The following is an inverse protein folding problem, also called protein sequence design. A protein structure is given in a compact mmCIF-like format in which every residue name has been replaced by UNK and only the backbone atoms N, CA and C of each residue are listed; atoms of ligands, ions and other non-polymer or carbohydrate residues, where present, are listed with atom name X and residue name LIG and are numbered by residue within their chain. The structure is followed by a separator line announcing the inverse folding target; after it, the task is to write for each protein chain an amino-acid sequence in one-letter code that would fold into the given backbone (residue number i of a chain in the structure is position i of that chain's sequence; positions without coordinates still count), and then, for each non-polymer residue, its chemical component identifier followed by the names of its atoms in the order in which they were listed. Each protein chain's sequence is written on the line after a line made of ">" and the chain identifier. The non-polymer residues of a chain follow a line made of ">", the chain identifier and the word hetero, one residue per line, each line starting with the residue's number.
data_IF_460451767196
#
_entry.id   IF_460451767196
#
_cell.length_a   1.000
_cell.length_b   1.000
_cell.length_c   1.000
_cell.angle_alpha   90.00
_cell.angle_beta   90.00
_cell.angle_gamma   90.00
#
_symmetry.space_group_name_H-M   'P 1'
#
loop_
_entity.id
_entity.type
_entity.pdbx_description
1 polymer ?
#
# COMPACT_ATOMS: atom_id res chain seq x y z
N UNK A 1 0.52 2.04 18.53
CA UNK A 1 1.70 2.53 18.42
C UNK A 1 1.47 4.14 18.29
N UNK A 2 2.05 5.30 19.15
CA UNK A 2 2.10 6.71 19.20
C UNK A 2 2.99 6.39 17.46
N UNK A 3 1.27 7.54 16.65
CA UNK A 3 1.69 8.45 15.84
C UNK A 3 3.94 9.17 16.14
N UNK A 4 4.41 8.91 15.38
CA UNK A 4 6.27 9.32 15.82
C UNK A 4 5.53 10.48 14.16
N UNK A 5 6.46 12.02 14.99
CA UNK A 5 6.71 13.03 13.85
C UNK A 5 8.53 12.49 13.73
N UNK A 6 8.40 11.84 12.50
CA UNK A 6 9.48 11.62 12.32
C UNK A 6 10.09 12.70 11.25
N UNK A 7 11.21 13.55 11.89
CA UNK A 7 12.04 14.73 11.07
C UNK A 7 11.37 14.81 9.67
N UNK A 8 11.27 15.28 8.85
CA UNK A 8 10.83 15.56 7.43
C UNK A 8 12.49 15.27 6.84
N UNK A 9 12.86 14.08 5.85
CA UNK A 9 13.33 14.29 5.15
C UNK A 9 13.96 15.37 4.24
N UNK A 10 14.96 16.18 4.49
CA UNK A 10 15.50 17.32 3.30
C UNK A 10 15.08 17.09 2.09
N UNK A 11 14.46 17.67 1.08
CA UNK A 11 14.74 17.18 -0.38
C UNK A 11 15.70 18.21 -1.05
N UNK A 12 16.80 17.56 -1.71
CA UNK A 12 17.71 18.36 -1.90
C UNK A 12 17.91 18.77 -3.42
N UNK A 13 16.85 17.92 -4.18
CA UNK A 13 16.19 18.21 -5.38
C UNK A 13 14.74 18.11 -5.77
N UNK A 14 14.57 18.80 -7.39
CA UNK A 14 12.69 17.77 -7.45
C UNK A 14 12.75 16.75 -8.35
N UNK A 15 14.05 15.94 -8.42
CA UNK A 15 13.86 14.58 -9.15
C UNK A 15 13.64 13.60 -8.77
N UNK A 16 12.55 12.83 -8.87
CA UNK A 16 11.22 11.53 -8.60
C UNK A 16 11.83 10.78 -9.38
N UNK A 17 11.57 9.44 -9.01
CA UNK A 17 11.34 8.12 -9.81
C UNK A 17 9.97 7.50 -9.28
N UNK A 18 9.27 7.61 -10.68
CA UNK A 18 7.74 6.55 -10.20
C UNK A 18 8.18 4.98 -10.26
N UNK A 19 7.06 4.02 -9.34
CA UNK A 19 7.04 2.84 -9.54
C UNK A 19 8.86 2.16 -9.11
N UNK A 20 9.26 2.74 -8.05
CA UNK A 20 10.88 1.84 -8.06
C UNK A 20 10.67 1.05 -7.13
N UNK A 21 11.60 -0.29 -7.65
CA UNK A 21 11.93 -1.83 -6.87
C UNK A 21 13.45 -1.74 -7.14
N UNK A 22 14.01 -2.23 -5.58
CA UNK A 22 15.34 -2.84 -5.55
C UNK A 22 15.73 -3.71 -6.36
N UNK A 23 16.55 -3.27 -7.50
CA UNK A 23 17.10 -4.47 -8.38
C UNK A 23 18.37 -4.22 -9.94
N UNK A 24 18.45 -4.52 -10.64
CA UNK A 24 19.79 -4.20 -11.28
C UNK A 24 19.99 -3.07 -11.39
N UNK A 25 18.85 -2.16 -11.37
CA UNK A 25 19.33 -0.35 -11.33
C UNK A 25 19.22 0.01 -10.32
N UNK A 26 19.40 -0.12 -9.19
CA UNK A 26 19.79 0.58 -7.84
C UNK A 26 20.58 1.80 -7.87
N UNK A 27 21.64 1.68 -8.69
CA UNK A 27 22.91 2.41 -8.99
C UNK A 27 21.96 3.80 -9.40
N UNK A 28 20.85 3.60 -10.07
CA UNK A 28 20.41 4.83 -11.09
C UNK A 28 20.09 5.53 -10.18
N UNK A 29 19.88 5.58 -8.68
CA UNK A 29 19.43 6.24 -7.75
C UNK A 29 20.12 7.44 -7.73
N UNK A 30 21.35 6.99 -7.74
CA UNK A 30 22.46 8.14 -7.30
C UNK A 30 23.02 8.54 -8.56
N UNK A 31 23.57 7.91 -9.47
CA UNK A 31 23.75 8.89 -11.03
C UNK A 31 22.57 9.65 -11.17
N UNK A 32 21.21 9.50 -11.17
CA UNK A 32 20.26 10.71 -11.49
C UNK A 32 20.13 11.55 -10.56
N UNK A 33 20.89 10.95 -9.39
CA UNK A 33 20.33 12.28 -8.51
C UNK A 33 18.98 12.27 -7.47
N UNK A 34 18.04 10.85 -7.39
CA UNK A 34 16.68 10.80 -7.38
C UNK A 34 16.98 11.58 -5.77
N UNK A 35 15.81 12.01 -5.41
CA UNK A 35 15.41 12.47 -3.92
C UNK A 35 13.86 12.00 -3.56
N UNK A 36 13.31 12.05 -4.61
CA UNK A 36 11.74 10.99 -3.90
C UNK A 36 11.68 9.93 -5.10
N UNK A 37 10.79 9.32 -4.57
CA UNK A 37 10.09 7.95 -5.11
C UNK A 37 9.12 7.58 -4.64
N UNK A 38 8.17 6.58 -5.74
CA UNK A 38 6.80 6.12 -5.41
C UNK A 38 6.76 4.72 -5.41
N UNK A 39 6.45 3.84 -4.45
CA UNK A 39 6.18 2.67 -4.67
C UNK A 39 5.05 2.53 -4.37
N UNK A 40 4.33 1.47 -5.30
CA UNK A 40 3.01 0.59 -5.35
C UNK A 40 3.00 -0.33 -4.47
N UNK A 41 1.94 -0.50 -3.58
CA UNK A 41 2.06 -1.44 -2.66
C UNK A 41 -0.10 -1.72 -2.54
N UNK A 42 0.00 -3.23 -3.41
CA UNK A 42 -1.45 -3.78 -2.99
C UNK A 42 -1.48 -4.85 -2.26
N UNK A 43 -2.49 -4.89 -0.97
CA UNK A 43 -2.36 -6.15 0.05
C UNK A 43 -2.83 -7.36 -0.48
N UNK A 44 -3.27 -7.32 -1.56
CA UNK A 44 -3.60 -8.85 -2.17
C UNK A 44 -2.55 -9.47 -3.01
N UNK A 45 -1.07 -8.55 -2.70
CA UNK A 45 0.24 -9.81 -3.21
C UNK A 45 0.57 -10.38 -1.98
N UNK A 46 0.66 -9.92 -0.86
CA UNK A 46 1.24 -10.76 0.49
C UNK A 46 0.55 -10.46 1.79
N UNK A 47 -0.66 -10.62 1.86
CA UNK A 47 -1.52 -10.14 3.02
C UNK A 47 -2.28 -11.56 2.86
N UNK A 48 -3.07 -12.40 4.13
CA UNK A 48 -3.93 -13.16 4.02
C UNK A 48 -4.48 -13.57 5.03
N UNK A 49 -6.31 -14.33 5.06
CA UNK A 49 -6.61 -14.06 6.09
C UNK A 49 -6.41 -15.18 6.87
N UNK A 50 -5.70 -15.71 6.54
CA UNK A 50 -5.28 -17.93 7.24
C UNK A 50 -3.62 -18.25 6.74
N UNK A 51 -2.99 -18.32 7.04
CA UNK A 51 -1.21 -18.67 7.18
C UNK A 51 -1.65 -19.69 5.49
N UNK A 52 -1.04 -19.62 4.60
CA UNK A 52 -1.01 -20.01 3.15
C UNK A 52 0.77 -21.01 3.07
N UNK A 53 1.81 -20.40 3.96
CA UNK A 53 2.85 -21.01 4.22
C UNK A 53 3.58 -21.19 5.55
N UNK A 54 4.13 -22.17 6.27
CA UNK A 54 5.09 -21.23 7.33
C UNK A 54 6.07 -20.36 7.22
N UNK A 55 6.19 -19.36 8.31
CA UNK A 55 7.30 -18.50 7.99
C UNK A 55 6.16 -17.14 7.71
N UNK A 56 5.28 -17.15 7.74
CA UNK A 56 4.53 -15.66 7.23
C UNK A 56 4.39 -14.91 8.57
N UNK A 57 4.48 -13.89 8.11
CA UNK A 57 4.43 -12.67 9.76
C UNK A 57 2.91 -12.74 9.82
N UNK A 58 3.10 -13.06 11.23
CA UNK A 58 2.00 -12.83 12.38
C UNK A 58 1.31 -11.82 12.86
N UNK A 59 -0.16 -10.81 12.28
CA UNK A 59 -0.15 -9.44 12.80
C UNK A 59 -1.82 -9.31 13.19
N UNK A 60 -1.49 -9.43 15.02
CA UNK A 60 -3.07 -8.88 15.39
C UNK A 60 -3.62 -7.52 14.90
N UNK A 61 -4.64 -7.39 15.08
CA UNK A 61 -5.29 -6.22 14.32
C UNK A 61 -6.77 -6.58 14.97
N UNK A 62 -7.24 -5.64 16.30
CA UNK A 62 -8.94 -5.52 16.50
C UNK A 62 -9.42 -7.05 16.57
N UNK A 63 -8.58 -8.10 17.42
CA UNK A 63 -8.92 -9.14 17.72
C UNK A 63 -9.26 -10.26 16.51
N UNK A 64 -8.88 -10.18 15.35
CA UNK A 64 -8.36 -11.06 14.31
C UNK A 64 -6.51 -10.82 13.81
N UNK A 65 -6.15 -11.98 13.60
CA UNK A 65 -5.14 -11.92 12.78
C UNK A 65 -4.74 -12.12 11.76
N UNK A 66 -4.22 -11.79 11.05
CA UNK A 66 -3.64 -11.71 9.74
C UNK A 66 -2.52 -12.07 9.39
N UNK A 67 -2.22 -12.72 7.95
CA UNK A 67 -0.54 -13.42 7.78
C UNK A 67 0.09 -12.46 7.05
N UNK A 68 1.06 -12.26 6.58
CA UNK A 68 2.13 -11.39 5.66
C UNK A 68 3.01 -12.09 5.03
N UNK A 69 2.98 -12.77 3.89
CA UNK A 69 4.16 -12.93 3.16
C UNK A 69 5.39 -12.78 3.44
N UNK A 70 6.51 -13.12 3.91
CA UNK A 70 7.55 -13.02 4.23
C UNK A 70 8.53 -12.49 3.09
N UNK A 71 8.64 -13.28 2.09
CA UNK A 71 9.11 -13.21 0.56
C UNK A 71 8.78 -12.35 -0.09
N UNK A 72 7.71 -11.70 -0.06
CA UNK A 72 7.08 -10.31 -0.87
C UNK A 72 7.79 -8.77 0.22
N UNK A 73 7.61 -9.38 1.43
CA UNK A 73 7.95 -8.29 2.13
C UNK A 73 9.79 -7.53 2.44
N UNK A 74 10.41 -9.13 2.14
CA UNK A 74 11.41 -8.98 1.94
C UNK A 74 12.13 -8.29 0.85
N UNK A 75 11.41 -8.19 -0.31
CA UNK A 75 11.66 -7.57 -1.50
C UNK A 75 10.67 -5.90 -1.22
N UNK A 76 10.09 -5.83 -0.82
CA UNK A 76 9.45 -4.53 -0.28
C UNK A 76 10.37 -3.52 0.86
N UNK A 77 10.92 -4.42 1.43
CA UNK A 77 11.81 -3.91 2.48
C UNK A 77 13.15 -3.55 1.95
N UNK A 78 13.78 -4.44 0.72
CA UNK A 78 14.95 -4.03 0.07
C UNK A 78 14.93 -2.96 -0.22
N UNK A 79 13.83 -2.86 -1.18
CA UNK A 79 13.33 -1.40 -2.04
C UNK A 79 13.74 -0.36 -1.10
N UNK A 80 12.27 -0.17 -0.09
CA UNK A 80 12.55 0.86 1.00
C UNK A 80 13.62 1.54 1.89
N UNK A 81 14.63 0.13 1.99
CA UNK A 81 16.15 0.05 2.60
C UNK A 81 16.86 0.98 1.28
N UNK A 82 17.11 0.58 0.68
CA UNK A 82 17.82 1.30 -0.46
C UNK A 82 17.44 3.07 -0.24
N UNK A 83 16.36 3.44 -0.78
CA UNK A 83 15.97 4.60 -0.40
C UNK A 83 16.30 5.42 0.59
N UNK A 84 16.11 4.67 1.70
CA UNK A 84 16.60 5.36 3.03
C UNK A 84 17.83 5.55 3.62
N UNK A 85 18.54 4.75 2.74
CA UNK A 85 19.86 4.87 3.22
C UNK A 85 20.30 5.56 2.19
N UNK A 86 19.65 6.61 1.23
CA UNK A 86 20.35 7.43 0.36
C UNK A 86 19.29 9.00 0.89
N UNK A 87 18.52 8.86 2.05
CA UNK A 87 17.56 10.17 2.28
C UNK A 87 16.83 10.71 1.10
N UNK A 88 16.26 9.39 0.66
CA UNK A 88 15.20 9.42 -0.50
C UNK A 88 13.94 9.53 -0.06
N UNK A 89 13.03 10.58 -0.29
CA UNK A 89 11.71 10.63 0.10
C UNK A 89 10.75 9.67 -0.77
N UNK A 90 9.88 8.31 0.24
CA UNK A 90 9.10 7.34 -0.14
C UNK A 90 7.64 7.91 0.06
N UNK A 91 7.15 8.00 -1.24
CA UNK A 91 5.60 7.81 -1.26
C UNK A 91 5.04 6.72 -1.45
N UNK A 92 4.44 5.91 -1.15
CA UNK A 92 3.56 4.29 -0.78
C UNK A 92 2.13 4.81 -1.36
N UNK A 93 1.81 4.35 -2.64
CA UNK A 93 0.83 4.34 -3.27
C UNK A 93 0.01 3.04 -2.46
N UNK A 94 -1.18 3.23 -2.20
CA UNK A 94 -1.90 2.00 -1.09
C UNK A 94 -3.13 1.85 -2.75
N UNK A 95 -2.71 0.77 -3.44
CA UNK A 95 -3.74 0.08 -4.19
C UNK A 95 -4.45 -1.17 -3.85
N UNK A 96 -5.56 -1.63 -4.63
CA UNK A 96 -6.55 -2.70 -4.27
C UNK A 96 -6.51 -3.33 -5.87
N UNK A 97 -6.19 -4.57 -5.79
CA UNK A 97 -5.57 -5.28 -7.19
C UNK A 97 -7.53 -5.94 -7.66
N UNK A 98 -7.68 -6.20 -8.42
CA UNK A 98 -9.12 -7.21 -8.50
C UNK A 98 -9.15 -8.41 -7.61
N UNK A 99 -10.14 -8.55 -7.14
CA UNK A 99 -10.47 -10.24 -6.55
C UNK A 99 -9.52 -11.14 -7.63
N UNK A 100 -9.35 -11.33 -8.80
CA UNK A 100 -9.02 -11.95 -9.42
C UNK A 100 -7.36 -12.50 -9.59
N UNK A 101 -7.00 -11.18 -9.21
CA UNK A 101 -5.70 -11.08 -8.94
C UNK A 101 -4.97 -11.07 -7.76
N UNK A 102 -5.53 -11.73 -6.89
CA UNK A 102 -5.32 -12.12 -5.10
C UNK A 102 -5.03 -12.79 -5.30
N UNK A 103 -3.83 -12.98 -4.02
CA UNK A 103 -3.07 -14.62 -3.42
C UNK A 103 -3.59 -15.01 -2.46
N UNK A 104 -4.85 -14.53 -2.21
CA UNK A 104 -5.65 -14.92 -1.10
C UNK A 104 -6.90 -14.74 -2.11
N UNK A 105 -7.62 -16.02 -2.11
CA UNK A 105 -8.97 -15.49 -3.14
C UNK A 105 -10.31 -14.81 -2.04
N UNK A 106 -10.32 -15.25 -0.50
CA UNK A 106 -11.34 -14.73 0.21
C UNK A 106 -11.30 -13.07 0.70
N UNK A 107 -9.09 -13.49 0.80
CA UNK A 107 -8.88 -11.37 0.95
C UNK A 107 -9.56 -10.65 -0.44
N UNK A 108 -9.28 -11.14 -1.27
CA UNK A 108 -9.44 -10.33 -2.65
C UNK A 108 -10.90 -10.16 -2.55
N UNK A 109 -12.09 -11.16 -2.53
CA UNK A 109 -13.54 -10.88 -2.25
C UNK A 109 -13.89 -10.07 -1.71
N UNK A 110 -12.94 -10.16 -0.35
CA UNK A 110 -13.65 -9.35 0.99
C UNK A 110 -12.95 -7.89 0.53
N UNK A 111 -12.10 -7.43 -0.14
CA UNK A 111 -11.03 -6.16 -0.14
C UNK A 111 -11.84 -5.15 -1.43
N UNK A 112 -11.91 -6.35 -2.66
CA UNK A 112 -12.76 -5.99 -3.58
C UNK A 112 -14.39 -5.23 -3.51
N UNK A 113 -14.61 -3.55 -3.86
CA UNK A 113 -15.89 -3.39 -3.89
C UNK A 113 -16.83 -3.95 -4.72
N UNK A 114 -17.83 -4.33 -3.70
CA UNK A 114 -19.14 -5.29 -4.59
C UNK A 114 -19.44 -4.84 -5.65
N UNK A 115 -19.49 -3.14 -6.18
CA UNK A 115 -19.73 -3.16 -7.57
C UNK A 115 -19.20 -2.85 -8.31
N UNK A 116 -17.71 -3.55 -8.06
CA UNK A 116 -16.43 -3.27 -9.09
C UNK A 116 -16.94 -4.17 -10.47
N UNK A 117 -16.52 -3.23 -11.45
CA UNK A 117 -17.23 -4.14 -12.64
C UNK A 117 -15.73 -4.62 -13.71
N UNK A 118 -15.05 -3.12 -13.72
CA UNK A 118 -13.90 -3.55 -14.37
C UNK A 118 -12.67 -2.39 -14.41
N UNK A 119 -11.65 -2.43 -15.12
CA UNK A 119 -10.41 -1.90 -14.77
C UNK A 119 -9.17 -1.88 -14.03
N UNK A 120 -8.39 -1.33 -13.84
CA UNK A 120 -6.84 -1.72 -13.41
C UNK A 120 -6.87 -2.43 -11.94
N UNK A 121 -7.29 -1.03 -10.97
CA UNK A 121 -7.83 -1.35 -9.60
C UNK A 121 -9.56 -1.00 -9.01
N UNK A 122 -9.62 -1.77 -8.27
CA UNK A 122 -10.96 -1.68 -7.36
C UNK A 122 -11.12 -0.44 -6.27
N UNK A 123 -11.89 0.53 -6.05
CA UNK A 123 -12.17 1.13 -4.75
C UNK A 123 -11.85 -0.27 -3.76
N UNK A 124 -11.18 0.26 -2.55
CA UNK A 124 -11.26 -0.77 -1.75
C UNK A 124 -13.00 -0.99 -0.79
N UNK A 125 -13.22 -1.90 -0.78
CA UNK A 125 -14.62 -2.19 0.42
C UNK A 125 -15.23 -1.34 1.34
N UNK A 126 -15.31 -0.36 1.83
CA UNK A 126 -15.53 0.02 3.04
C UNK A 126 -17.44 0.11 3.13
N UNK A 127 -17.94 -1.27 2.71
CA UNK A 127 -19.21 -1.56 3.06
C UNK A 127 -19.49 -2.16 4.24
N UNK A 128 -18.31 -3.03 4.63
CA UNK A 128 -18.83 -3.98 5.74
C UNK A 128 -17.71 -4.00 6.55
N UNK A 129 -18.08 -3.60 7.98
CA UNK A 129 -16.57 -4.07 9.05
C UNK A 129 -15.73 -5.14 8.88
N UNK A 130 -15.86 -6.02 8.65
CA UNK A 130 -15.24 -7.27 8.29
C UNK A 130 -13.95 -6.35 7.11
N UNK A 131 -14.29 -6.02 6.17
CA UNK A 131 -13.35 -5.08 4.94
C UNK A 131 -12.91 -4.29 5.06
N UNK A 132 -13.94 -3.19 6.20
CA UNK A 132 -12.49 -2.22 6.99
C UNK A 132 -11.73 -2.53 7.68
N UNK A 133 -12.04 -3.60 8.85
CA UNK A 133 -10.77 -3.86 9.58
C UNK A 133 -9.47 -4.99 8.95
N UNK A 134 -9.88 -5.43 8.07
CA UNK A 134 -9.03 -6.27 7.25
C UNK A 134 -7.74 -5.13 6.35
N UNK A 135 -8.76 -4.21 5.59
CA UNK A 135 -7.23 -3.20 4.93
C UNK A 135 -7.14 -1.74 6.00
N UNK A 136 -7.89 -1.81 7.45
CA UNK A 136 -6.54 -0.95 8.42
C UNK A 136 -5.83 -1.95 9.04
N UNK A 137 -5.98 -3.02 9.20
CA UNK A 137 -5.07 -3.85 9.39
C UNK A 137 -3.78 -4.03 8.80
N UNK A 138 -3.78 -3.63 7.38
CA UNK A 138 -2.79 -4.17 6.04
C UNK A 138 -1.89 -2.27 6.62
N UNK A 139 -2.73 -1.41 6.42
CA UNK A 139 -2.30 -0.22 7.01
C UNK A 139 -1.38 0.11 8.03
N UNK A 140 -2.28 -0.79 9.47
CA UNK A 140 -1.14 -0.31 10.75
C UNK A 140 0.13 -1.58 10.38
N UNK A 141 -0.09 -2.61 9.89
CA UNK A 141 1.00 -3.36 9.43
C UNK A 141 2.23 -2.73 9.10
N UNK A 142 1.81 -1.59 8.01
CA UNK A 142 2.71 -1.46 6.99
C UNK A 142 3.43 -0.07 7.84
N UNK A 143 2.34 0.58 8.70
CA UNK A 143 3.18 2.00 9.34
C UNK A 143 3.83 1.14 10.39
N UNK A 144 3.27 0.15 11.34
CA UNK A 144 4.09 -0.43 12.67
C UNK A 144 6.05 -1.32 12.15
N UNK A 145 5.88 -1.32 10.75
CA UNK A 145 6.86 -2.04 10.33
C UNK A 145 8.09 -0.67 9.70
N UNK A 146 7.33 0.14 8.50
CA UNK A 146 8.20 1.19 7.77
C UNK A 146 7.64 2.66 8.46
N UNK A 147 7.33 2.93 9.85
CA UNK A 147 7.29 4.26 10.13
C UNK A 147 8.13 4.35 12.02
N UNK A 148 8.86 3.52 11.52
CA UNK A 148 10.08 2.91 12.85
C UNK A 148 10.89 3.84 12.60
N UNK A 149 11.51 4.50 14.39
CA UNK A 149 12.59 5.38 14.25
C UNK A 149 14.22 4.91 14.05
N UNK A 150 14.23 3.49 13.83
CA UNK A 150 15.36 2.40 13.37
C UNK A 150 15.92 2.30 11.92
N UNK A 151 14.62 2.80 11.18
CA UNK A 151 14.72 2.47 9.67
C UNK A 151 14.35 0.98 9.61
N UNK A 152 14.79 -0.18 10.28
CA UNK A 152 15.36 -1.40 10.11
C UNK A 152 14.60 -2.19 9.00
N UNK A 153 13.38 -1.94 8.54
CA UNK A 153 12.97 -2.42 7.27
C UNK A 153 12.72 -0.92 6.10
N UNK A 154 13.69 0.07 6.06
CA UNK A 154 13.16 1.12 5.51
C UNK A 154 12.24 1.87 5.87
N UNK A 155 11.93 3.06 5.17
CA UNK A 155 11.14 4.49 5.52
C UNK A 155 9.94 4.53 4.55
N UNK A 156 8.79 4.73 5.12
CA UNK A 156 7.46 5.31 4.27
C UNK A 156 7.54 6.62 4.72
N UNK A 157 8.11 7.73 3.73
CA UNK A 157 7.23 9.18 3.99
C UNK A 157 5.67 9.77 4.03
N UNK A 158 5.70 9.13 3.10
CA UNK A 158 4.09 9.58 2.34
C UNK A 158 3.07 8.56 2.01
N UNK A 159 1.88 8.49 2.45
CA UNK A 159 0.93 7.74 1.89
C UNK A 159 0.05 8.07 0.98
N UNK A 160 0.14 8.09 -0.04
CA UNK A 160 -0.98 8.35 -1.27
C UNK A 160 -2.27 7.20 -1.37
N UNK A 161 -3.30 7.40 -0.71
CA UNK A 161 -4.61 6.55 -1.10
C UNK A 161 -5.32 6.14 -2.20
N UNK A 162 -4.68 5.10 -2.84
CA UNK A 162 -4.94 5.10 -4.14
C UNK A 162 -4.07 6.11 -4.98
N UNK A 163 -4.57 5.58 -6.62
CA UNK A 163 -3.90 6.32 -8.02
C UNK A 163 -4.77 6.91 -8.46
N UNK A 164 -5.15 7.71 -9.15
CA UNK A 164 -6.08 8.30 -10.08
C UNK A 164 -7.13 8.45 -9.75
N UNK A 165 -7.79 8.67 -9.07
CA UNK A 165 -9.01 8.46 -8.45
C UNK A 165 -10.32 9.27 -9.35
N UNK A 166 -9.94 10.06 -10.19
CA UNK A 166 -10.69 11.21 -10.98
C UNK A 166 -10.68 9.98 -11.98
N UNK A 167 -9.84 9.30 -12.19
CA UNK A 167 -10.12 8.11 -13.47
C UNK A 167 -10.94 7.12 -13.04
N UNK A 168 -11.59 6.88 -12.46
CA UNK A 168 -12.61 5.89 -11.29
C UNK A 168 -13.64 5.10 -12.03
N UNK A 169 -13.52 4.92 -13.47
CA UNK A 169 -14.27 3.80 -14.30
C UNK A 169 -13.01 2.89 -14.85
N UNK A 170 -11.82 3.38 -14.89
CA UNK A 170 -10.84 2.89 -15.40
C UNK A 170 -9.53 2.43 -14.76
N UNK A 171 -9.75 2.98 -13.76
CA UNK A 171 -8.06 2.95 -12.54
C UNK A 171 -8.42 2.66 -11.05
N UNK A 172 -9.49 3.59 -10.70
CA UNK A 172 -9.93 2.51 -8.54
C UNK A 172 -11.06 2.59 -9.00
N UNK A 173 -11.77 1.42 -9.49
CA UNK A 173 -13.38 1.37 -10.61
C UNK A 173 -14.34 0.75 -9.02
N UNK A 174 -15.76 1.02 -8.46
CA UNK A 174 -16.34 0.71 -7.96
C UNK A 174 -18.19 0.93 -8.64
N UNK A 175 -18.11 0.32 -9.95
CA UNK A 175 -18.54 0.38 -11.26
C UNK A 175 -18.96 1.54 -11.72
N UNK A 176 -19.74 1.31 -12.75
CA UNK A 176 -19.31 2.07 -14.27
C UNK A 176 -20.54 3.49 -14.60
N UNK A 177 -21.41 3.58 -13.80
CA UNK A 177 -22.34 4.19 -13.44
C UNK A 177 -22.58 5.24 -11.96
N UNK A 178 -21.72 5.11 -11.82
CA UNK A 178 -21.35 5.82 -10.22
C UNK A 178 -21.63 7.36 -10.40
N UNK A 179 -22.24 8.44 -9.69
CA UNK A 179 -22.78 9.27 -9.26
C UNK A 179 -21.19 9.77 -8.61
N UNK A 180 -20.76 11.22 -9.26
CA UNK A 180 -19.16 11.33 -8.26
C UNK A 180 -19.52 12.00 -6.82
N UNK A 181 -20.55 12.51 -6.07
CA UNK A 181 -21.12 12.16 -4.69
C UNK A 181 -20.68 10.87 -4.09
N UNK A 182 -21.36 10.26 -4.86
CA UNK A 182 -21.67 8.33 -4.47
C UNK A 182 -19.90 7.84 -4.33
N UNK A 183 -19.32 7.77 -5.30
CA UNK A 183 -17.74 7.87 -5.69
C UNK A 183 -17.04 8.27 -4.18
N UNK A 184 -17.12 9.88 -4.35
CA UNK A 184 -16.36 10.72 -3.21
C UNK A 184 -16.61 10.29 -2.11
N UNK A 185 -17.80 10.12 -1.88
CA UNK A 185 -17.79 9.40 -0.21
C UNK A 185 -17.68 8.26 0.00
N UNK A 186 -17.01 7.02 -0.76
CA UNK A 186 -16.36 5.79 -0.70
C UNK A 186 -15.02 6.10 -0.77
N UNK A 187 -14.48 7.10 -1.18
CA UNK A 187 -13.39 7.30 -1.20
C UNK A 187 -12.64 7.78 -0.18
N UNK A 188 -13.71 8.86 0.47
CA UNK A 188 -13.26 9.48 1.80
C UNK A 188 -13.50 8.72 3.26
N UNK A 189 -13.92 7.47 2.62
CA UNK A 189 -14.15 6.48 3.76
C UNK A 189 -13.13 5.75 4.24
N UNK A 190 -12.26 5.38 2.91
CA UNK A 190 -10.96 5.25 3.05
C UNK A 190 -9.75 5.87 3.03
N UNK A 191 -9.66 7.30 3.28
CA UNK A 191 -9.10 7.94 3.31
C UNK A 191 -9.09 8.46 5.14
N UNK A 192 -10.37 8.17 5.51
CA UNK A 192 -10.26 8.03 7.31
C UNK A 192 -9.78 7.06 8.34
N UNK A 193 -9.13 6.16 7.66
CA UNK A 193 -8.40 5.14 8.21
C UNK A 193 -7.67 5.00 8.90
#
# INVERSE_FOLDING_TARGET
>A
AALRNLPPVPMRSKKGLGGFYAGDYTSDLDDLGITSATVNVSPLQFMYLSPAKAGMVEHAYCGETYYFDSEKLDALDATLRETAARDITVAVILLVDPAAEARDAELGALLQHPDYTRGTYTMPNMTTPKAVRAYAAMIDFLAQRYCREDDAYGRIAHWIVHNEVDGGVDWTNMGDDKLITTYTNAYVKSMRL
#
